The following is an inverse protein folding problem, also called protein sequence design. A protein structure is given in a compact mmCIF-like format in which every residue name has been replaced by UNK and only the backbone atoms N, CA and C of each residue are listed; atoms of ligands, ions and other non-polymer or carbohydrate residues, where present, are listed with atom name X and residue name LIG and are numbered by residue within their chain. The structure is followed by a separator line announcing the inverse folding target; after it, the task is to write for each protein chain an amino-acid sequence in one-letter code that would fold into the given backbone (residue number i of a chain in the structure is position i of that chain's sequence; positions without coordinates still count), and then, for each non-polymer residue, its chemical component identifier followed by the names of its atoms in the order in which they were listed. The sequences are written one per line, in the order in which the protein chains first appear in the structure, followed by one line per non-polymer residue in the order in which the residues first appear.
data_IF_293758156155
#
_entry.id   IF_293758156155
#
_cell.length_a   1.000
_cell.length_b   1.000
_cell.length_c   1.000
_cell.angle_alpha   90.00
_cell.angle_beta   90.00
_cell.angle_gamma   90.00
#
_symmetry.space_group_name_H-M   'P 1'
#
loop_
_entity.id
_entity.type
_entity.pdbx_description
1 polymer ?
#
# COMPACT_ATOMS: atom_id res chain seq x y z
N UNK A 1 -0.24 1.21 10.52
CA UNK A 1 0.22 0.10 9.04
C UNK A 1 0.47 -1.22 9.07
N UNK A 2 0.19 -2.07 9.05
CA UNK A 2 0.20 -3.84 8.76
C UNK A 2 0.53 -4.49 7.43
N UNK A 3 1.50 -4.91 7.28
CA UNK A 3 1.53 -5.45 5.96
C UNK A 3 1.16 -7.29 6.53
N UNK A 4 0.20 -7.58 5.31
CA UNK A 4 -0.29 -9.33 5.56
C UNK A 4 0.50 -9.89 4.12
N UNK A 5 0.40 -10.66 3.92
CA UNK A 5 0.74 -11.73 2.54
C UNK A 5 -0.71 -11.91 1.78
N UNK A 6 -0.73 -12.10 0.64
CA UNK A 6 -2.17 -11.97 0.22
C UNK A 6 -2.08 -12.62 -1.29
N UNK A 7 -3.14 -13.31 -1.46
CA UNK A 7 -3.39 -14.78 -2.15
C UNK A 7 -2.61 -14.50 -3.32
N UNK A 8 -2.26 -15.23 -4.38
CA UNK A 8 -1.74 -14.95 -5.80
C UNK A 8 -2.73 -14.19 -6.82
N UNK A 9 -1.70 -13.49 -7.75
CA UNK A 9 -2.75 -12.34 -8.40
C UNK A 9 -3.30 -11.27 -7.86
N UNK A 10 -3.53 -11.28 -6.56
CA UNK A 10 -4.32 -10.07 -6.04
C UNK A 10 -3.80 -8.47 -6.18
N UNK A 11 -2.32 -9.03 -6.27
CA UNK A 11 -1.60 -7.13 -6.30
C UNK A 11 -1.57 -6.64 -5.30
N UNK A 12 -1.08 -5.68 -4.93
CA UNK A 12 -1.10 -4.68 -4.09
C UNK A 12 -2.10 -4.12 -3.33
N UNK A 13 -2.99 -4.31 -2.11
CA UNK A 13 -4.20 -3.57 -2.65
C UNK A 13 -4.05 -3.10 -0.70
N UNK A 14 -4.82 -2.03 -0.38
CA UNK A 14 -4.97 -1.00 0.36
C UNK A 14 -6.08 -1.55 1.76
N UNK A 15 -6.22 -1.52 2.66
CA UNK A 15 -7.49 -1.71 3.73
C UNK A 15 -8.21 -0.49 4.62
N UNK A 16 -8.24 0.42 4.60
CA UNK A 16 -8.21 1.70 5.54
C UNK A 16 -9.34 1.07 6.59
N UNK A 17 -8.62 0.35 7.90
CA UNK A 17 -9.50 0.19 8.95
C UNK A 17 -9.88 1.51 9.72
N UNK A 18 -10.18 2.50 9.58
CA UNK A 18 -11.19 3.65 10.42
C UNK A 18 -12.06 4.50 9.85
N UNK A 19 -12.64 3.29 8.94
CA UNK A 19 -14.00 3.99 8.05
C UNK A 19 -14.52 2.49 7.59
N UNK A 20 -16.09 2.73 7.39
CA UNK A 20 -16.54 1.79 6.51
C UNK A 20 -15.87 0.47 5.85
N UNK A 21 -16.21 -0.87 6.15
CA UNK A 21 -15.37 -2.00 5.56
C UNK A 21 -15.86 -2.19 4.01
N UNK A 22 -17.10 -1.34 4.10
CA UNK A 22 -17.92 -1.82 2.47
C UNK A 22 -17.07 -0.96 1.59
N UNK A 23 -16.10 0.26 1.93
CA UNK A 23 -15.91 1.51 1.35
C UNK A 23 -14.72 1.55 1.31
N UNK A 24 -13.47 0.75 2.09
CA UNK A 24 -12.37 0.69 2.78
C UNK A 24 -11.32 0.40 1.58
N UNK A 25 -11.46 -0.67 0.43
CA UNK A 25 -10.43 -0.92 0.08
C UNK A 25 -10.46 -0.39 -1.54
N UNK A 26 -8.73 0.10 -1.32
CA UNK A 26 -8.20 0.65 -2.84
C UNK A 26 -7.48 -0.37 -3.17
N UNK A 27 -7.36 -0.39 -4.49
CA UNK A 27 -6.39 -1.66 -5.77
C UNK A 27 -5.27 -0.20 -5.76
N UNK A 28 -3.70 -1.13 -5.56
CA UNK A 28 -2.87 -0.03 -6.09
C UNK A 28 -2.86 -0.13 -7.63
N UNK A 29 -3.40 0.47 -8.12
CA UNK A 29 -2.92 0.64 -10.00
C UNK A 29 -2.82 1.87 -10.25
N UNK A 30 -2.77 1.89 -11.32
CA UNK A 30 -2.53 3.72 -11.73
C UNK A 30 -3.61 4.34 -12.49
N UNK A 31 -4.70 3.22 -12.52
CA UNK A 31 -6.16 3.81 -12.86
C UNK A 31 -6.82 4.64 -11.73
N UNK A 32 -6.27 3.82 -10.38
CA UNK A 32 -6.83 4.61 -9.42
C UNK A 32 -5.94 5.98 -8.49
N UNK A 33 -5.06 6.48 -9.45
CA UNK A 33 -4.47 7.95 -9.31
C UNK A 33 -5.44 8.81 -9.66
N UNK A 34 -5.57 9.70 -8.09
CA UNK A 34 -6.46 10.86 -8.15
C UNK A 34 -5.88 12.22 -8.18
N UNK A 35 -4.76 12.42 -7.68
CA UNK A 35 -3.91 13.10 -7.22
C UNK A 35 -2.73 12.95 -7.16
N UNK A 36 -1.46 13.80 -7.37
CA UNK A 36 -0.51 14.13 -7.58
C UNK A 36 0.58 15.48 -7.66
N UNK A 37 -0.15 16.06 -6.18
CA UNK A 37 0.41 17.04 -5.83
C UNK A 37 1.18 16.88 -4.59
N UNK A 38 2.56 17.03 -4.44
CA UNK A 38 3.01 16.74 -3.59
C UNK A 38 3.42 15.78 -3.43
N UNK A 39 2.31 14.49 -3.37
CA UNK A 39 2.54 13.27 -3.26
C UNK A 39 2.02 12.55 -4.52
N UNK A 40 1.65 10.66 -4.28
CA UNK A 40 0.94 9.91 -5.23
C UNK A 40 -0.55 9.89 -4.29
N UNK A 41 -1.45 10.13 -4.60
CA UNK A 41 -2.86 9.89 -3.90
C UNK A 41 -3.79 8.66 -4.95
N UNK A 42 -3.75 7.64 -4.40
CA UNK A 42 -4.86 6.85 -4.71
C UNK A 42 -6.23 6.75 -4.06
N UNK A 43 -7.31 6.23 -4.86
CA UNK A 43 -8.59 7.01 -4.91
C UNK A 43 -9.59 5.91 -5.39
N UNK A 44 -10.92 5.42 -4.86
CA UNK A 44 -11.21 4.06 -5.36
C UNK A 44 -13.04 5.34 -5.68
N UNK A 45 -14.13 4.24 -6.11
CA UNK A 45 -15.06 4.69 -6.70
C UNK A 45 -16.04 5.48 -5.65
N UNK A 46 -15.84 5.37 -4.04
CA UNK A 46 -16.70 6.25 -3.38
C UNK A 46 -15.77 6.90 -2.90
N UNK A 47 -14.78 7.58 -3.54
CA UNK A 47 -14.36 9.17 -2.82
C UNK A 47 -13.10 8.61 -1.69
N UNK A 48 -12.86 7.47 -1.29
CA UNK A 48 -11.94 7.22 0.10
C UNK A 48 -10.52 7.13 -0.79
N UNK A 49 -9.46 7.79 -0.03
CA UNK A 49 -8.69 8.03 -0.79
C UNK A 49 -7.31 7.55 0.27
N UNK A 50 -6.07 7.18 -0.30
CA UNK A 50 -4.81 6.86 0.98
C UNK A 50 -3.51 8.31 -0.39
N UNK A 51 -3.00 9.13 0.65
CA UNK A 51 -1.31 9.41 0.15
C UNK A 51 -0.79 8.73 0.29
N UNK A 52 0.45 9.60 -0.44
CA UNK A 52 2.25 9.14 0.41
C UNK A 52 2.91 7.89 0.04
N UNK A 53 1.63 6.93 -1.13
CA UNK A 53 1.96 5.27 -1.44
C UNK A 53 3.12 5.04 -2.40
N UNK A 54 3.83 6.32 -2.40
CA UNK A 54 4.58 6.26 -3.62
C UNK A 54 6.05 5.56 -2.52
N UNK A 55 6.90 5.62 -2.01
CA UNK A 55 7.78 5.33 -1.02
C UNK A 55 7.66 3.52 -0.51
N UNK A 56 6.23 3.79 -0.47
CA UNK A 56 5.76 2.05 0.43
C UNK A 56 6.02 1.23 -1.10
N UNK A 57 5.34 1.44 -2.24
CA UNK A 57 5.36 0.79 -3.19
C UNK A 57 6.55 0.90 -3.73
N UNK A 58 7.49 1.42 -3.81
CA UNK A 58 9.24 1.66 -4.25
C UNK A 58 9.74 0.02 -3.39
N UNK A 59 9.28 0.90 -2.24
CA UNK A 59 9.66 -0.50 -0.97
C UNK A 59 9.46 -1.90 -1.98
N UNK A 60 8.49 -2.10 -1.64
CA UNK A 60 7.57 -3.45 -2.20
C UNK A 60 7.98 -3.81 -3.88
N UNK A 61 8.20 -3.03 -4.29
CA UNK A 61 8.84 -3.38 -5.70
C UNK A 61 10.38 -3.70 -6.16
N UNK A 62 11.10 -2.82 -4.92
CA UNK A 62 12.46 -3.30 -4.80
C UNK A 62 12.76 -4.42 -3.78
N UNK A 63 12.03 -5.06 -3.24
CA UNK A 63 11.61 -5.98 -2.64
C UNK A 63 11.62 -7.32 -3.61
N UNK A 64 10.25 -7.64 -4.26
CA UNK A 64 10.11 -8.42 -5.23
C UNK A 64 8.50 -8.96 -4.36
N UNK A 65 7.67 -7.71 -3.84
CA UNK A 65 6.40 -8.01 -3.34
C UNK A 65 5.60 -7.66 -4.24
N UNK A 66 4.97 -9.37 -4.96
CA UNK A 66 3.62 -8.99 -5.82
C UNK A 66 2.44 -8.81 -5.36
N UNK A 67 2.28 -9.50 -4.12
CA UNK A 67 0.77 -9.55 -3.57
C UNK A 67 1.16 -9.25 -2.28
N UNK A 68 0.44 -8.62 -1.52
CA UNK A 68 0.12 -7.99 -0.11
C UNK A 68 -0.86 -7.26 -0.33
N UNK A 69 -1.81 -7.36 1.07
CA UNK A 69 -2.60 -6.26 2.04
C UNK A 69 -2.46 -5.62 2.95
N UNK A 70 -2.52 -4.45 2.16
CA UNK A 70 -1.77 -3.17 3.57
C UNK A 70 -2.95 -2.50 3.97
N UNK A 71 -3.21 -2.68 5.87
CA UNK A 71 -3.99 -2.42 6.32
C UNK A 71 -3.81 -1.23 6.87
N UNK A 72 -4.04 0.10 6.74
CA UNK A 72 -3.91 1.42 7.81
C UNK A 72 -4.91 1.93 8.23
N UNK A 73 -5.06 2.46 9.35
CA UNK A 73 -6.06 3.23 9.76
C UNK A 73 -6.09 4.76 9.61
N UNK A 74 -5.30 5.48 8.86
CA UNK A 74 -5.25 7.01 8.19
C UNK A 74 -5.03 6.53 6.77
N UNK A 75 -5.52 7.94 6.21
CA UNK A 75 -5.64 8.68 4.81
C UNK A 75 -4.20 8.51 4.22
N UNK A 76 -3.22 8.45 4.97
CA UNK A 76 -1.56 8.39 4.55
C UNK A 76 -0.94 7.27 5.06
N UNK A 77 -0.26 6.67 4.20
CA UNK A 77 0.93 5.89 4.64
C UNK A 77 2.16 6.70 5.19
N UNK A 78 2.65 6.34 6.34
CA UNK A 78 3.84 6.84 7.37
C UNK A 78 4.69 7.10 6.58
N UNK A 79 5.01 8.49 6.31
CA UNK A 79 6.53 9.03 5.45
C UNK A 79 7.52 8.63 6.03
N UNK A 80 8.13 7.96 7.70
CA UNK A 80 9.07 7.76 8.10
C UNK A 80 10.21 8.24 8.40
N UNK A 81 11.49 8.25 7.53
CA UNK A 81 12.36 9.19 7.58
C UNK A 81 12.64 9.54 5.55
N UNK A 82 11.08 9.67 5.51
CA UNK A 82 10.73 10.32 4.33
C UNK A 82 11.89 9.23 2.80
N UNK A 83 12.04 8.03 3.04
CA UNK A 83 12.73 7.49 1.83
C UNK A 83 12.21 5.49 1.93
N UNK A 84 12.20 5.15 1.31
CA UNK A 84 11.87 3.66 1.10
C UNK A 84 12.62 2.81 2.24
N UNK A 85 13.63 3.01 2.86
CA UNK A 85 15.18 2.09 3.57
C UNK A 85 14.46 2.10 4.54
N UNK A 86 13.47 2.57 5.76
CA UNK A 86 12.52 1.54 6.90
C UNK A 86 12.00 0.74 6.49
N UNK A 87 11.15 1.12 4.93
CA UNK A 87 10.15 0.23 4.94
C UNK A 87 11.03 -1.48 4.02
N UNK A 88 12.04 -1.03 3.60
CA UNK A 88 12.88 -1.82 3.21
C UNK A 88 13.21 -3.16 3.78
N UNK A 89 13.47 -1.79 5.50
CA UNK A 89 14.20 -3.49 6.14
C UNK A 89 12.91 -4.23 7.09
N UNK A 90 12.05 -3.16 7.21
CA UNK A 90 10.68 -4.05 7.77
C UNK A 90 10.17 -5.22 6.47
N UNK A 91 10.10 -4.86 5.27
CA UNK A 91 9.65 -6.53 4.48
C UNK A 91 10.69 -7.16 4.65
N UNK A 92 12.19 -7.06 4.70
CA UNK A 92 13.28 -8.19 4.69
C UNK A 92 13.15 -8.51 5.77
N UNK A 93 12.60 -8.63 7.17
CA UNK A 93 13.08 -8.39 8.26
C UNK A 93 11.62 -9.80 8.35
N UNK A 94 10.66 -9.44 7.29
CA UNK A 94 8.99 -10.59 7.49
C UNK A 94 9.73 -11.25 6.60
N UNK A 95 10.64 -10.92 5.75
CA UNK A 95 10.59 -12.04 4.64
C UNK A 95 9.69 -12.28 3.49
N UNK A 96 9.70 -13.05 2.26
CA UNK A 96 9.26 -12.77 1.45
C UNK A 96 9.04 -14.37 0.89
N UNK A 97 7.64 -14.95 0.56
CA UNK A 97 7.51 -16.25 0.57
C UNK A 97 7.09 -16.24 -1.74
N UNK A 98 7.58 -17.82 -2.01
CA UNK A 98 7.25 -17.46 -3.45
C UNK A 98 5.83 -18.37 -3.32
N UNK A 99 5.22 -17.57 -4.46
CA UNK A 99 3.66 -17.94 -4.61
C UNK A 99 3.45 -19.73 -6.00
N UNK A 100 2.61 -20.24 -6.37
CA UNK A 100 2.38 -21.11 -7.19
C UNK A 100 1.43 -20.65 -7.70
#
# INVERSE_FOLDING_TARGET
MTLHPASPNSGICFVRTDIDRDHSFIRASWRNVVDTRLCTVLGNEHGITISTVEHLLAALRGCGVDNVLIEISSDEVPILDGSSAPLVKMIKQAGVSAQR
#
